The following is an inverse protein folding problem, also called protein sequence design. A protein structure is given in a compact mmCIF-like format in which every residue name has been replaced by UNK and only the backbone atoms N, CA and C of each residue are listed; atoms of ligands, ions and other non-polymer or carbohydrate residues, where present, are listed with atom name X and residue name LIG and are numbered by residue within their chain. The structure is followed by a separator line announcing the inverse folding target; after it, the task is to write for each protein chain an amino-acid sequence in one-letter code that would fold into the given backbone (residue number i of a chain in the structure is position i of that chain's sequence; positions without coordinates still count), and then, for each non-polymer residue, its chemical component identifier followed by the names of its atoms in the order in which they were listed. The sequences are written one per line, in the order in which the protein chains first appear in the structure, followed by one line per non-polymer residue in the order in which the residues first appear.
data_IF_843674435670
#
_entry.id   IF_843674435670
#
_cell.length_a   1.000
_cell.length_b   1.000
_cell.length_c   1.000
_cell.angle_alpha   90.00
_cell.angle_beta   90.00
_cell.angle_gamma   90.00
#
_symmetry.space_group_name_H-M   'P 1'
#
loop_
_entity.id
_entity.type
_entity.pdbx_description
1 polymer ?
#
# COMPACT_ATOMS: atom_id res chain seq x y z
N UNK A 1 -11.93 12.48 -10.91
CA UNK A 1 -10.14 11.96 -10.53
C UNK A 1 -10.40 11.37 -9.56
N UNK A 2 -10.28 9.84 -9.89
CA UNK A 2 -10.19 8.38 -9.10
C UNK A 2 -9.23 8.78 -8.42
N UNK A 3 -9.04 7.75 -6.76
CA UNK A 3 -7.85 7.26 -6.21
C UNK A 3 -8.58 6.33 -6.00
N UNK A 4 -7.10 5.60 -6.01
CA UNK A 4 -6.60 3.78 -5.36
C UNK A 4 -6.00 4.09 -4.49
N UNK A 5 -6.46 3.71 -3.09
CA UNK A 5 -6.36 2.94 -1.76
C UNK A 5 -5.38 1.45 -1.90
N UNK A 6 -3.71 1.63 -1.67
CA UNK A 6 -2.97 0.43 -1.83
C UNK A 6 -2.91 0.01 -0.19
N UNK A 7 -2.40 -1.05 0.13
CA UNK A 7 -2.09 -1.66 1.16
C UNK A 7 -1.32 -3.36 0.86
N UNK A 8 -0.30 -2.78 1.51
CA UNK A 8 0.19 -4.16 1.91
C UNK A 8 0.15 -4.95 3.49
N UNK A 9 0.19 -6.18 4.06
CA UNK A 9 0.57 -6.77 5.09
C UNK A 9 1.89 -8.09 4.91
N UNK A 10 2.79 -8.18 5.40
CA UNK A 10 4.04 -8.50 4.82
C UNK A 10 4.24 -9.33 6.20
N UNK A 11 4.89 -10.53 6.46
CA UNK A 11 6.15 -11.15 7.23
C UNK A 11 7.14 -10.86 6.61
N UNK A 12 8.45 -10.36 7.14
CA UNK A 12 9.86 -10.64 6.67
C UNK A 12 9.99 -11.54 6.49
N UNK A 13 9.96 -12.75 6.61
CA UNK A 13 10.46 -14.28 6.67
C UNK A 13 9.39 -14.56 5.68
N UNK A 14 8.54 -14.97 5.68
CA UNK A 14 7.24 -15.51 4.88
C UNK A 14 6.87 -14.74 3.67
N UNK A 15 6.52 -13.38 3.40
CA UNK A 15 6.24 -13.06 2.48
C UNK A 15 4.24 -12.34 2.83
N UNK A 16 3.56 -12.26 1.82
CA UNK A 16 2.69 -11.98 1.76
C UNK A 16 1.31 -12.32 2.63
N UNK A 17 0.48 -11.67 3.75
CA UNK A 17 -0.49 -11.86 4.16
C UNK A 17 -1.35 -11.48 4.16
N UNK A 18 -1.88 -11.13 2.90
CA UNK A 18 -3.38 -10.46 2.18
C UNK A 18 -4.09 -11.65 1.53
N UNK A 19 -5.11 -11.49 1.78
CA UNK A 19 -5.98 -12.23 1.16
C UNK A 19 -6.08 -11.76 -0.71
N UNK A 20 -6.28 -12.70 -1.55
CA UNK A 20 -6.24 -11.81 -2.93
C UNK A 20 -7.47 -10.70 -2.87
N UNK A 21 -7.52 -9.50 -3.16
CA UNK A 21 -8.33 -8.26 -3.61
C UNK A 21 -8.15 -7.83 -2.28
N UNK A 22 -7.54 -7.62 -1.41
CA UNK A 22 -7.84 -7.00 -0.26
C UNK A 22 -6.54 -5.68 -0.41
N UNK A 23 -5.73 -5.67 -1.60
CA UNK A 23 -4.27 -4.83 -1.71
C UNK A 23 -4.27 -3.50 -2.40
N UNK A 24 -6.10 -3.52 -3.03
CA UNK A 24 -6.49 -1.98 -3.57
C UNK A 24 -7.70 -1.85 -4.03
N UNK A 25 -8.46 -0.83 -3.44
CA UNK A 25 -9.36 -0.81 -3.93
C UNK A 25 -9.58 0.87 -4.16
N UNK A 26 -10.67 1.10 -5.15
CA UNK A 26 -11.17 2.58 -6.09
C UNK A 26 -11.82 3.27 -5.61
N UNK A 27 -12.11 4.69 -5.17
CA UNK A 27 -12.73 5.63 -5.07
C UNK A 27 -12.81 6.93 -6.07
N UNK A 28 -14.06 7.67 -6.14
CA UNK A 28 -14.15 8.68 -6.58
C UNK A 28 -14.09 9.95 -6.24
N UNK A 29 -13.55 9.77 -4.85
CA UNK A 29 -13.40 11.14 -3.89
C UNK A 29 -11.86 11.04 -3.12
N UNK A 30 -11.36 11.58 -3.00
CA UNK A 30 -10.21 11.72 -1.85
C UNK A 30 -10.89 12.10 -0.26
N UNK A 31 -12.23 12.30 0.12
CA UNK A 31 -12.06 12.13 1.26
C UNK A 31 -12.98 10.25 1.59
N UNK A 32 -13.80 10.03 0.86
CA UNK A 32 -13.74 8.40 0.81
C UNK A 32 -12.56 7.42 0.99
N UNK A 33 -11.60 7.90 -0.06
CA UNK A 33 -10.02 7.17 -0.18
C UNK A 33 -9.41 7.19 1.35
N UNK A 34 -9.36 8.70 1.88
CA UNK A 34 -8.47 8.69 3.13
C UNK A 34 -9.96 8.19 4.16
N UNK A 35 -11.01 8.28 4.45
CA UNK A 35 -11.37 7.62 5.29
C UNK A 35 -11.36 5.97 5.34
N UNK A 36 -11.35 5.44 4.36
CA UNK A 36 -11.11 3.98 3.85
C UNK A 36 -9.23 3.79 4.55
N UNK A 37 -8.55 4.60 4.26
CA UNK A 37 -6.89 4.42 4.73
C UNK A 37 -6.61 3.96 6.25
N UNK A 38 -7.88 4.73 6.65
CA UNK A 38 -7.70 5.33 8.22
C UNK A 38 -8.41 3.88 8.77
N UNK A 39 -9.51 3.47 8.51
CA UNK A 39 -10.03 2.42 8.40
C UNK A 39 -9.07 0.53 8.67
N UNK A 40 -8.68 0.67 6.85
CA UNK A 40 -7.87 -0.08 6.62
C UNK A 40 -6.63 -0.01 7.77
N UNK A 41 -6.38 0.78 8.13
CA UNK A 41 -5.12 0.82 9.10
C UNK A 41 -5.39 0.49 10.37
N UNK A 42 -6.38 0.72 10.75
CA UNK A 42 -6.89 -0.22 11.90
C UNK A 42 -6.77 -1.58 11.36
N UNK A 43 -7.41 -1.88 10.73
CA UNK A 43 -7.75 -3.48 10.55
C UNK A 43 -6.62 -3.93 10.54
N UNK A 44 -5.41 -3.16 9.74
CA UNK A 44 -3.87 -4.05 9.81
C UNK A 44 -3.44 -4.46 10.94
N UNK A 45 -3.28 -3.03 12.14
CA UNK A 45 -3.01 -3.12 13.21
C UNK A 45 -3.58 -4.04 14.01
N UNK A 46 -5.14 -4.91 13.74
CA UNK A 46 -5.73 -6.34 14.34
C UNK A 46 -5.21 -7.26 13.89
N UNK A 47 -5.04 -7.52 12.80
CA UNK A 47 -4.13 -8.34 11.47
C UNK A 47 -2.93 -8.50 12.20
N UNK A 48 -2.00 -7.83 12.39
CA UNK A 48 -0.53 -7.99 12.93
C UNK A 48 -0.92 -8.68 14.50
N UNK A 49 -1.72 -7.91 15.40
CA UNK A 49 -1.65 -8.38 16.59
C UNK A 49 -2.54 -9.89 16.35
N UNK A 50 -3.04 -10.50 15.76
CA UNK A 50 -3.56 -11.79 15.48
C UNK A 50 -2.38 -13.03 15.12
N UNK A 51 -1.41 -12.04 13.85
CA UNK A 51 -0.46 -12.75 13.55
C UNK A 51 0.51 -12.98 14.12
N UNK A 52 0.72 -12.50 15.55
CA UNK A 52 1.80 -12.16 16.33
C UNK A 52 1.71 -12.87 17.55
N UNK A 53 0.39 -13.29 18.00
CA UNK A 53 -0.20 -14.62 18.28
C UNK A 53 0.43 -15.92 17.78
N UNK A 54 0.27 -16.34 16.66
CA UNK A 54 0.77 -17.54 15.83
C UNK A 54 2.37 -17.62 15.80
N UNK A 55 3.05 -16.33 15.84
CA UNK A 55 4.30 -16.20 15.48
C UNK A 55 4.60 -14.67 16.42
N UNK A 56 4.92 -15.02 17.61
CA UNK A 56 5.41 -13.76 18.55
C UNK A 56 6.80 -12.72 18.70
N UNK A 57 7.34 -14.16 18.03
CA UNK A 57 8.88 -13.46 17.57
C UNK A 57 9.31 -12.47 15.85
N UNK A 58 7.91 -12.43 15.34
CA UNK A 58 8.03 -12.64 13.48
C UNK A 58 7.54 -10.87 13.68
N UNK A 59 8.57 -10.35 12.57
CA UNK A 59 8.37 -8.97 12.27
C UNK A 59 7.20 -8.99 10.86
N UNK A 60 6.65 -7.60 11.11
CA UNK A 60 5.53 -7.80 9.86
C UNK A 60 6.13 -6.16 9.66
N UNK A 61 5.66 -5.97 7.99
CA UNK A 61 5.97 -4.79 7.25
C UNK A 61 3.94 -3.92 7.04
N UNK A 62 3.36 -3.23 7.37
CA UNK A 62 2.52 -2.71 7.01
C UNK A 62 2.77 -1.32 5.69
N UNK A 63 2.26 -1.45 4.74
CA UNK A 63 1.59 -0.06 4.56
C UNK A 63 0.60 0.14 3.64
N UNK A 64 0.07 1.22 3.81
CA UNK A 64 -1.17 1.70 2.65
C UNK A 64 -0.50 3.29 2.15
N UNK A 65 -1.45 3.48 1.15
CA UNK A 65 -1.01 4.48 0.03
C UNK A 65 -2.27 4.99 0.03
N UNK A 66 -2.44 6.60 -0.32
CA UNK A 66 -3.75 6.78 -1.50
C UNK A 66 -2.71 7.32 -2.50
N UNK A 67 -2.91 6.55 -3.43
CA UNK A 67 -2.72 7.39 -5.01
C UNK A 67 -3.66 8.35 -5.59
N UNK A 68 -3.80 9.39 -6.37
CA UNK A 68 -4.42 10.19 -6.86
C UNK A 68 -3.92 9.33 -8.40
N UNK A 69 -5.41 9.13 -9.60
CA UNK A 69 -4.91 8.38 -10.46
C UNK A 69 -4.80 9.52 -11.82
N UNK A 70 -3.52 9.35 -12.48
CA UNK A 70 -3.37 10.14 -13.58
C UNK A 70 -4.64 10.40 -14.31
N UNK A 71 -5.24 9.75 -14.75
CA UNK A 71 -6.54 9.39 -15.47
C UNK A 71 -7.53 9.10 -14.91
N UNK A 72 -8.89 8.76 -15.54
CA UNK A 72 -10.24 8.77 -14.53
C UNK A 72 -10.11 7.11 -15.24
N UNK A 73 -10.11 6.25 -13.76
CA UNK A 73 -10.44 4.80 -14.34
C UNK A 73 -11.77 4.47 -13.70
N UNK A 74 -12.27 2.87 -14.05
CA UNK A 74 -13.95 2.58 -14.07
C UNK A 74 -13.47 0.94 -13.75
N UNK A 75 -12.06 0.72 -13.82
CA UNK A 75 -12.03 -0.87 -12.97
C UNK A 75 -10.55 -0.59 -11.69
N UNK A 76 -10.27 -1.70 -11.52
CA UNK A 76 -8.80 -2.21 -10.47
C UNK A 76 -7.71 -2.35 -11.78
N UNK A 77 -8.70 -3.28 -12.18
CA UNK A 77 -7.23 -3.82 -13.89
C UNK A 77 -6.79 -2.48 -14.67
N UNK A 78 -7.94 -1.09 -14.40
CA UNK A 78 -7.33 -0.34 -15.60
C UNK A 78 -6.26 0.51 -14.72
N UNK A 79 -6.73 0.61 -13.20
CA UNK A 79 -5.83 1.31 -12.09
C UNK A 79 -4.52 0.86 -12.63
N UNK A 80 -4.48 -0.16 -12.37
CA UNK A 80 -3.02 -1.08 -12.39
C UNK A 80 -2.25 -0.85 -13.92
N UNK A 81 -2.73 -1.12 -15.20
CA UNK A 81 -2.33 -0.69 -16.31
C UNK A 81 -1.80 0.56 -16.49
N UNK A 82 -2.16 1.94 -15.74
CA UNK A 82 -2.05 2.90 -15.54
C UNK A 82 -1.08 3.23 -14.50
N UNK A 83 -1.32 2.99 -13.32
CA UNK A 83 0.20 2.78 -12.82
C UNK A 83 1.44 2.20 -13.41
N UNK A 84 1.26 0.73 -14.48
CA UNK A 84 2.34 0.18 -14.89
C UNK A 84 2.78 1.25 -15.81
N UNK A 85 1.73 1.64 -16.58
CA UNK A 85 2.15 2.74 -17.52
C UNK A 85 2.98 3.70 -16.95
N UNK A 86 3.01 4.35 -16.19
CA UNK A 86 3.86 5.66 -15.14
C UNK A 86 4.62 5.15 -15.14
N UNK A 87 4.99 4.07 -14.60
CA UNK A 87 6.66 3.13 -14.57
C UNK A 87 7.62 3.46 -16.44
N UNK A 88 6.84 2.73 -16.94
CA UNK A 88 7.23 2.82 -18.37
C UNK A 88 7.87 3.95 -18.84
N UNK A 89 6.54 5.21 -18.75
CA UNK A 89 7.05 6.22 -19.30
C UNK A 89 8.01 7.16 -18.38
N UNK A 90 8.58 6.96 -17.07
CA UNK A 90 9.03 7.57 -16.25
C UNK A 90 10.28 6.72 -15.36
N UNK A 91 10.93 5.69 -16.48
CA UNK A 91 11.94 4.79 -16.24
C UNK A 91 13.57 5.75 -15.58
N UNK A 92 13.33 6.83 -16.12
CA UNK A 92 14.54 7.64 -15.58
C UNK A 92 14.34 8.48 -14.34
N UNK A 93 12.82 8.36 -13.54
CA UNK A 93 13.17 9.28 -12.52
C UNK A 93 13.00 8.51 -10.92
N UNK A 94 13.79 9.11 -10.02
CA UNK A 94 14.19 8.14 -9.03
C UNK A 94 12.98 8.28 -8.38
N UNK A 95 11.35 8.79 -8.29
CA UNK A 95 9.89 8.65 -8.00
C UNK A 95 8.81 9.21 -8.56
N UNK A 96 8.52 8.01 -9.69
CA UNK A 96 8.00 7.96 -10.27
C UNK A 96 6.52 7.91 -9.69
N UNK A 97 5.83 7.62 -8.63
CA UNK A 97 5.12 7.43 -7.79
C UNK A 97 4.73 9.08 -6.59
N UNK A 98 6.03 10.09 -6.82
CA UNK A 98 5.73 10.69 -5.37
C UNK A 98 4.68 11.56 -5.90
N UNK A 99 4.62 12.42 -7.17
CA UNK A 99 3.57 13.12 -6.90
C UNK A 99 2.04 12.82 -7.04
N UNK A 100 2.18 11.31 -7.34
CA UNK A 100 0.73 10.84 -7.06
C UNK A 100 0.11 10.33 -5.63
N UNK A 101 1.17 10.57 -4.92
CA UNK A 101 0.43 10.47 -3.44
C UNK A 101 0.35 11.53 -2.23
N UNK A 102 -1.17 10.88 -2.26
CA UNK A 102 -2.12 11.64 -1.41
C UNK A 102 -2.07 12.10 -0.25
N UNK A 103 -1.68 10.77 0.76
CA UNK A 103 -1.71 10.04 2.07
C UNK A 103 -0.80 8.85 1.80
N UNK A 104 -0.02 8.48 3.24
CA UNK A 104 0.77 7.17 3.43
C UNK A 104 0.61 7.32 4.84
N UNK A 105 0.52 6.21 5.31
CA UNK A 105 0.88 5.67 6.55
C UNK A 105 1.47 3.99 6.79
N UNK A 106 2.92 3.55 7.31
CA UNK A 106 3.55 2.86 7.34
C UNK A 106 4.20 2.63 8.36
N UNK A 107 4.24 1.31 8.39
CA UNK A 107 4.94 0.66 9.24
C UNK A 107 5.63 -0.81 9.61
N UNK A 108 7.25 -0.81 10.82
CA UNK A 108 7.85 -1.74 10.79
C UNK A 108 7.18 -2.66 12.10
N UNK A 109 6.63 -3.67 12.50
CA UNK A 109 6.23 -4.26 13.98
C UNK A 109 7.02 -5.10 13.85
N UNK A 110 8.01 -4.93 15.18
CA UNK A 110 9.08 -5.83 16.08
C UNK A 110 7.86 -6.29 17.12
N UNK A 111 9.16 -7.61 17.48
CA UNK A 111 8.43 -7.67 19.14
C UNK A 111 8.72 -6.71 20.13
N UNK A 112 9.91 -5.72 20.07
CA UNK A 112 9.58 -4.61 20.81
C UNK A 112 8.75 -3.24 20.53
N UNK A 113 8.26 -3.16 19.43
CA UNK A 113 7.35 -2.20 19.22
C UNK A 113 6.98 -2.03 17.59
N UNK A 114 6.43 -0.78 17.30
CA UNK A 114 6.60 -0.47 15.82
C UNK A 114 6.82 0.51 15.92
N UNK A 115 7.48 0.86 14.51
CA UNK A 115 8.72 2.17 13.97
C UNK A 115 8.13 2.17 13.00
N UNK A 116 8.40 3.41 12.32
CA UNK A 116 7.74 3.92 11.26
C UNK A 116 8.60 3.36 9.86
N UNK A 117 7.47 2.63 8.85
CA UNK A 117 7.93 2.61 7.78
C UNK A 117 8.17 3.66 6.25
N UNK A 118 9.31 3.57 5.81
CA UNK A 118 9.78 4.87 5.04
C UNK A 118 8.77 5.18 3.57
N UNK A 119 7.87 5.99 3.08
CA UNK A 119 7.22 5.97 2.24
C UNK A 119 8.07 5.65 0.54
N UNK A 120 8.81 5.78 0.51
CA UNK A 120 10.33 5.63 -0.69
C UNK A 120 10.39 4.08 -0.49
N UNK A 121 10.09 3.24 0.88
CA UNK A 121 10.62 2.03 0.73
C UNK A 121 9.45 1.19 0.38
N UNK A 122 8.08 1.34 0.71
CA UNK A 122 6.92 1.30 0.20
C UNK A 122 6.19 1.76 -1.20
N UNK A 123 7.14 2.35 -1.83
CA UNK A 123 6.98 2.83 -3.55
C UNK A 123 7.34 2.01 -4.04
N UNK A 124 8.90 1.52 -3.57
CA UNK A 124 9.48 1.05 -4.39
C UNK A 124 9.55 -1.05 -4.11
N UNK A 125 8.44 -1.06 -3.19
CA UNK A 125 7.23 -2.47 -3.09
C UNK A 125 6.40 -2.20 -4.03
N UNK A 126 5.68 -0.83 -4.11
CA UNK A 126 4.64 -1.13 -5.11
C UNK A 126 5.50 -0.81 -6.70
N UNK A 127 6.38 -0.56 -7.08
CA UNK A 127 6.77 -0.59 -8.00
C UNK A 127 6.93 -2.62 -8.71
N UNK A 128 8.03 -2.78 -7.49
CA UNK A 128 8.27 -4.32 -7.94
C UNK A 128 7.08 -5.19 -8.15
N UNK A 129 5.70 -4.63 -7.33
CA UNK A 129 4.70 -5.34 -7.65
C UNK A 129 3.63 -5.28 -8.73
N UNK A 130 4.25 -3.99 -9.32
CA UNK A 130 3.69 -3.59 -10.95
C UNK A 130 4.60 -4.12 -11.74
N UNK A 131 5.76 -4.95 -11.95
CA UNK A 131 6.46 -5.56 -12.38
C UNK A 131 6.77 -6.70 -12.74
#
# INVERSE_FOLDING_TARGET
MNHAVISSFENVETGDMQAQGESITLFDSEAAARAHLAHRASLLDVAVTQARRETPDARFITWLLVLRMPLPVESIDEALEDLELVLEETDEVDDPFGELVVAYAGFMHAADGKTEYAQAAALRELEAWLT
#
